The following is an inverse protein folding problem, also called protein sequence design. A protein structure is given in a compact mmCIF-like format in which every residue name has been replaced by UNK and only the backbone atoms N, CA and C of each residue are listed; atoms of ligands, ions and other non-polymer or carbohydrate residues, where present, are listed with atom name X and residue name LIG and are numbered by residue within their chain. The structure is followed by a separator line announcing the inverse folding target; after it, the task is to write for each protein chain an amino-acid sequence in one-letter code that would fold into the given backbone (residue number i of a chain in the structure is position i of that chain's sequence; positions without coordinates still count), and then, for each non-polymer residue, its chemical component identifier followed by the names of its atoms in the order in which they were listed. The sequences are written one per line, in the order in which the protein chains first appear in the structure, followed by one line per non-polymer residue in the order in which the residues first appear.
data_IF_001220717774
#
_entry.id   IF_001220717774
#
_cell.length_a   1.000
_cell.length_b   1.000
_cell.length_c   1.000
_cell.angle_alpha   90.00
_cell.angle_beta   90.00
_cell.angle_gamma   90.00
#
_symmetry.space_group_name_H-M   'P 1'
#
loop_
_entity.id
_entity.type
_entity.pdbx_description
1 polymer ?
#
# COMPACT_ATOMS: atom_id res chain seq x y z
N UNK A 1 -21.21 3.26 17.23
CA UNK A 1 -20.03 2.65 17.69
C UNK A 1 -18.99 2.76 16.31
N UNK A 2 -18.06 3.39 16.44
CA UNK A 2 -17.47 3.81 14.97
C UNK A 2 -16.70 2.83 14.70
N UNK A 3 -16.05 2.05 13.79
CA UNK A 3 -15.03 1.19 13.65
C UNK A 3 -13.68 2.04 14.04
N UNK A 4 -12.73 1.04 14.82
CA UNK A 4 -11.71 1.38 14.69
C UNK A 4 -10.45 1.36 13.89
N UNK A 5 -9.53 2.55 13.65
CA UNK A 5 -9.08 2.72 12.23
C UNK A 5 -8.32 1.43 11.78
N UNK A 6 -7.45 0.75 12.74
CA UNK A 6 -7.30 -0.42 12.24
C UNK A 6 -7.75 -1.98 11.74
N UNK A 7 -9.23 -1.89 12.22
CA UNK A 7 -10.37 -2.45 12.01
C UNK A 7 -10.86 -2.14 10.23
N UNK A 8 -10.57 -0.87 10.40
CA UNK A 8 -10.70 -0.48 9.06
C UNK A 8 -10.15 -0.52 7.90
N UNK A 9 -8.88 -0.44 8.27
CA UNK A 9 -7.21 -0.87 7.46
C UNK A 9 -7.17 -2.53 6.85
N UNK A 10 -7.53 -3.07 8.23
CA UNK A 10 -8.00 -4.92 7.87
C UNK A 10 -8.84 -4.70 6.93
N UNK A 11 -10.09 -3.79 7.18
CA UNK A 11 -10.84 -4.14 6.19
C UNK A 11 -11.24 -3.68 4.27
N UNK A 12 -10.31 -2.57 4.35
CA UNK A 12 -9.80 -1.74 3.54
C UNK A 12 -9.40 -3.25 2.14
N UNK A 13 -7.95 -3.44 2.77
CA UNK A 13 -7.38 -4.18 2.57
C UNK A 13 -7.90 -5.90 2.19
N UNK A 14 -8.69 -6.13 2.45
CA UNK A 14 -9.42 -7.49 2.34
C UNK A 14 -10.38 -7.19 1.07
N UNK A 15 -11.23 -5.85 1.33
CA UNK A 15 -12.10 -5.45 0.43
C UNK A 15 -11.40 -5.49 -0.97
N UNK A 16 -10.04 -4.81 -1.19
CA UNK A 16 -9.23 -4.92 -2.50
C UNK A 16 -8.89 -6.04 -2.79
N UNK A 17 -8.43 -7.26 -2.28
CA UNK A 17 -8.52 -8.31 -2.74
C UNK A 17 -9.96 -8.58 -3.50
N UNK A 18 -10.82 -8.64 -2.98
CA UNK A 18 -11.95 -8.97 -3.26
C UNK A 18 -12.34 -8.58 -4.73
N UNK A 19 -11.62 -7.23 -4.77
CA UNK A 19 -12.14 -6.48 -5.88
C UNK A 19 -11.00 -6.55 -7.58
N UNK A 20 -9.78 -7.63 -7.00
CA UNK A 20 -9.02 -8.38 -8.23
C UNK A 20 -10.19 -9.68 -8.89
N UNK A 21 -11.00 -10.24 -7.69
CA UNK A 21 -11.35 -11.37 -8.57
C UNK A 21 -12.85 -11.20 -9.53
N UNK A 22 -13.35 -9.23 -9.54
CA UNK A 22 -14.43 -8.95 -9.56
C UNK A 22 -14.59 -8.10 -11.00
N UNK A 23 -15.33 -8.87 -12.20
CA UNK A 23 -14.72 -7.97 -13.11
C UNK A 23 -15.29 -6.55 -13.02
N UNK A 24 -14.54 -5.42 -13.78
CA UNK A 24 -14.69 -3.91 -13.68
C UNK A 24 -14.83 -3.35 -12.39
N UNK A 25 -15.12 -3.98 -10.80
CA UNK A 25 -15.00 -3.42 -9.97
C UNK A 25 -14.01 -2.67 -9.29
N UNK A 26 -13.29 -2.81 -9.40
CA UNK A 26 -11.92 -1.97 -9.72
C UNK A 26 -11.75 -0.68 -9.64
N UNK A 27 -12.86 0.09 -10.98
CA UNK A 27 -13.28 1.17 -11.21
C UNK A 27 -14.40 1.78 -10.65
N UNK A 28 -15.07 1.07 -9.98
CA UNK A 28 -16.37 1.55 -9.64
C UNK A 28 -15.88 1.83 -7.73
N UNK A 29 -14.98 1.37 -7.45
CA UNK A 29 -14.29 1.60 -6.01
C UNK A 29 -12.86 1.83 -6.26
N UNK A 30 -12.48 3.00 -6.57
CA UNK A 30 -11.15 3.12 -6.86
C UNK A 30 -10.33 3.45 -5.63
N UNK A 31 -10.78 4.19 -4.66
CA UNK A 31 -10.56 4.77 -3.61
C UNK A 31 -9.85 3.92 -2.22
N UNK A 32 -10.85 2.46 -2.38
CA UNK A 32 -10.88 1.42 -1.79
C UNK A 32 -9.59 0.56 -2.49
N UNK A 33 -9.92 0.61 -3.93
CA UNK A 33 -8.88 0.16 -4.57
C UNK A 33 -6.99 0.70 -4.14
N UNK A 34 -6.89 1.85 -4.70
CA UNK A 34 -5.89 2.34 -4.46
C UNK A 34 -5.35 2.56 -2.87
N UNK A 35 -5.82 2.67 -1.79
CA UNK A 35 -5.94 2.69 -0.25
C UNK A 35 -5.40 0.85 -0.05
N UNK A 36 -6.06 -0.04 -0.70
CA UNK A 36 -5.59 -0.95 -0.21
C UNK A 36 -4.73 -1.55 -0.49
N UNK A 37 -4.12 -1.34 -2.06
CA UNK A 37 -3.12 -1.27 -3.09
C UNK A 37 -1.64 -0.62 -2.34
N UNK A 38 -1.80 0.55 -1.32
CA UNK A 38 -1.05 0.37 -0.92
C UNK A 38 -1.10 0.39 0.79
N UNK A 39 -1.94 -0.19 1.07
CA UNK A 39 -1.38 -1.16 2.34
C UNK A 39 -1.45 -2.33 2.22
N UNK A 40 -0.82 -3.27 0.81
CA UNK A 40 -0.55 -4.36 0.40
C UNK A 40 0.66 -3.78 0.39
N UNK A 41 1.53 -3.09 -0.59
CA UNK A 41 2.96 -2.88 -0.23
C UNK A 41 3.80 -2.24 0.58
N UNK A 42 2.54 -1.36 1.84
CA UNK A 42 3.20 -1.12 3.07
C UNK A 42 3.32 -2.71 4.01
N UNK A 43 2.33 -3.75 3.74
CA UNK A 43 2.38 -4.70 4.73
C UNK A 43 3.63 -5.63 4.40
N UNK A 44 4.03 -5.59 3.16
CA UNK A 44 5.49 -6.00 2.36
C UNK A 44 6.34 -5.38 2.74
N UNK A 45 6.57 -4.43 2.42
CA UNK A 45 7.70 -3.72 3.09
C UNK A 45 7.76 -3.72 4.53
N UNK A 46 6.67 -3.45 5.89
CA UNK A 46 6.89 -3.87 7.18
C UNK A 46 7.09 -5.13 7.17
N UNK A 47 6.59 -6.27 6.55
CA UNK A 47 6.95 -7.79 6.81
C UNK A 47 8.72 -7.65 6.74
N UNK A 48 9.35 -6.81 6.01
CA UNK A 48 10.81 -6.92 5.51
C UNK A 48 11.77 -6.46 6.96
N UNK A 49 12.81 -6.93 7.03
CA UNK A 49 13.55 -6.51 7.96
C UNK A 49 14.33 -5.55 7.46
N UNK A 50 14.65 -5.48 5.63
CA UNK A 50 15.60 -4.50 5.79
C UNK A 50 15.16 -2.82 5.55
N UNK A 51 15.84 -2.28 5.86
CA UNK A 51 15.41 -0.97 6.02
C UNK A 51 15.99 -0.28 5.03
N UNK A 52 16.71 -0.56 3.83
CA UNK A 52 16.61 -0.18 2.36
C UNK A 52 15.73 -1.44 1.58
N UNK A 53 15.26 -1.12 0.32
CA UNK A 53 14.99 -2.06 -0.42
C UNK A 53 15.23 -1.73 -1.63
N UNK A 54 15.73 -2.69 -2.83
CA UNK A 54 16.27 -2.32 -4.29
C UNK A 54 15.00 -2.06 -5.14
N UNK A 55 14.96 -1.76 -6.03
CA UNK A 55 13.97 -1.58 -6.97
C UNK A 55 13.81 -2.82 -7.74
N UNK A 56 14.74 -3.19 -7.98
CA UNK A 56 13.99 -4.50 -8.16
C UNK A 56 13.17 -5.56 -7.42
N UNK A 57 13.48 -5.61 -5.97
CA UNK A 57 12.77 -6.03 -5.29
C UNK A 57 11.33 -5.42 -4.91
N UNK A 58 11.25 -4.08 -5.03
CA UNK A 58 10.43 -3.79 -5.17
C UNK A 58 9.17 -4.01 -5.87
N UNK A 59 9.44 -3.57 -7.23
CA UNK A 59 8.75 -4.28 -8.25
C UNK A 59 8.25 -5.59 -8.18
N UNK A 60 8.88 -6.69 -7.34
CA UNK A 60 8.67 -7.80 -7.03
C UNK A 60 7.39 -8.02 -6.28
N UNK A 61 7.80 -7.15 -5.10
CA UNK A 61 6.29 -6.72 -4.12
C UNK A 61 5.54 -6.26 -4.93
N UNK A 62 5.38 -5.04 -5.44
CA UNK A 62 4.29 -4.76 -6.37
C UNK A 62 3.77 -5.52 -7.37
N UNK A 63 4.58 -6.06 -7.66
CA UNK A 63 3.46 -7.24 -8.66
C UNK A 63 2.04 -8.25 -7.64
N UNK A 64 3.48 -8.80 -6.80
CA UNK A 64 2.57 -9.63 -5.68
C UNK A 64 0.99 -9.05 -5.23
N UNK A 65 1.19 -7.47 -4.76
CA UNK A 65 0.36 -6.91 -4.52
C UNK A 65 -0.84 -6.55 -5.85
N UNK A 66 -0.33 -7.01 -6.61
CA UNK A 66 -1.61 -6.45 -8.20
C UNK A 66 -1.04 -4.91 -8.58
N UNK A 67 0.09 -4.42 -8.42
CA UNK A 67 0.03 -3.25 -8.81
C UNK A 67 0.71 -2.99 -10.08
N UNK A 68 0.43 -2.51 -11.02
CA UNK A 68 0.50 -2.11 -12.10
C UNK A 68 2.29 -0.77 -12.49
N UNK A 69 3.19 -1.43 -12.31
CA UNK A 69 4.72 -1.04 -12.48
C UNK A 69 5.03 0.25 -12.98
N UNK A 70 4.33 0.41 -14.02
CA UNK A 70 4.28 1.89 -15.04
C UNK A 70 3.06 2.71 -14.36
N UNK A 71 1.67 2.20 -13.91
CA UNK A 71 1.10 3.28 -14.23
C UNK A 71 0.82 3.80 -12.41
N UNK A 72 0.79 2.81 -11.31
CA UNK A 72 0.01 2.17 -10.19
C UNK A 72 1.46 2.92 -9.39
N UNK A 73 2.35 2.28 -9.58
CA UNK A 73 3.30 1.78 -8.52
C UNK A 73 3.66 3.70 -8.48
N UNK A 74 4.68 4.66 -9.60
CA UNK A 74 4.60 5.78 -8.73
C UNK A 74 3.80 6.62 -8.43
N UNK A 75 2.25 6.67 -8.56
CA UNK A 75 1.51 7.02 -7.61
C UNK A 75 1.25 6.67 -6.36
N UNK A 76 1.84 5.08 -6.13
CA UNK A 76 1.24 4.61 -4.61
C UNK A 76 2.70 5.44 -4.08
N UNK A 77 3.68 5.37 -4.49
CA UNK A 77 5.38 5.65 -3.72
C UNK A 77 4.93 7.38 -3.89
N UNK A 78 4.46 7.92 -4.58
CA UNK A 78 4.73 9.28 -4.13
C UNK A 78 3.15 9.32 -3.03
N UNK A 79 2.28 9.36 -3.25
CA UNK A 79 0.96 8.68 -1.61
C UNK A 79 2.07 8.37 -0.59
N UNK A 80 2.86 7.52 -0.56
CA UNK A 80 3.22 6.92 0.48
C UNK A 80 4.62 7.89 0.93
N UNK A 81 5.12 8.59 0.58
CA UNK A 81 6.55 9.27 0.65
C UNK A 81 5.51 10.25 1.16
N UNK A 82 5.03 11.54 0.59
CA UNK A 82 3.41 12.87 1.06
C UNK A 82 3.15 11.96 2.46
N UNK A 83 3.24 11.06 2.85
CA UNK A 83 2.78 10.68 4.57
C UNK A 83 4.17 10.34 5.37
N UNK A 84 5.16 10.49 4.67
CA UNK A 84 6.83 9.95 5.38
C UNK A 84 6.84 8.67 5.74
N UNK A 85 6.23 7.87 4.57
CA UNK A 85 6.48 6.47 5.19
C UNK A 85 7.85 5.53 4.68
N UNK A 86 8.13 6.13 3.67
CA UNK A 86 8.88 6.09 2.74
C UNK A 86 9.88 6.86 2.09
N UNK A 87 11.23 6.96 1.89
CA UNK A 87 11.81 8.13 1.27
C UNK A 87 12.29 6.90 -0.19
N UNK A 88 12.16 7.74 -1.32
CA UNK A 88 12.45 7.05 -2.85
C UNK A 88 13.79 7.61 -3.15
N UNK A 89 14.81 6.44 -3.86
CA UNK A 89 16.06 7.34 -3.87
C UNK A 89 16.02 6.73 -5.03
N UNK A 90 17.21 6.92 -6.48
CA UNK A 90 17.18 6.92 -7.80
C UNK A 90 17.59 4.81 -7.97
N UNK A 91 17.90 4.67 -6.96
CA UNK A 91 18.09 3.28 -6.69
C UNK A 91 17.64 2.19 -5.71
N UNK A 92 16.86 3.03 -4.95
CA UNK A 92 16.71 1.67 -3.68
C UNK A 92 15.37 2.46 -3.30
N UNK A 93 14.45 2.49 -2.25
CA UNK A 93 13.98 2.82 -1.57
C UNK A 93 13.95 2.20 0.40
N UNK A 94 14.02 3.15 0.67
CA UNK A 94 13.96 3.56 2.84
C UNK A 94 13.17 3.16 2.85
N UNK A 95 12.28 3.06 4.36
CA UNK A 95 11.65 2.58 4.88
C UNK A 95 11.84 3.62 5.80
N UNK A 96 10.57 4.32 6.22
CA UNK A 96 10.58 5.44 7.60
C UNK A 96 10.13 4.71 8.33
N UNK A 97 10.57 4.13 9.66
CA UNK A 97 9.90 3.74 11.13
C UNK A 97 8.50 3.20 10.90
N UNK A 98 8.15 2.39 9.94
CA UNK A 98 7.11 1.29 9.79
C UNK A 98 7.30 0.36 10.65
N UNK A 99 5.89 -0.13 11.37
CA UNK A 99 5.69 -1.03 11.93
C UNK A 99 4.43 -2.04 11.47
N UNK A 100 4.31 -3.09 11.37
CA UNK A 100 2.84 -3.94 10.85
C UNK A 100 2.00 -3.36 11.55
N UNK A 101 1.82 -3.24 12.86
CA UNK A 101 0.18 -3.23 12.99
C UNK A 101 0.31 -1.47 12.68
N UNK A 102 0.95 -0.70 12.38
CA UNK A 102 0.72 0.82 12.12
C UNK A 102 0.60 0.74 10.54
N UNK A 103 0.83 -0.24 9.85
CA UNK A 103 0.27 -0.11 8.34
C UNK A 103 -1.51 -0.44 7.79
N UNK A 104 -1.98 -0.44 9.40
CA UNK A 104 -3.24 -0.76 8.78
C UNK A 104 -3.73 0.26 9.38
N UNK A 105 -3.31 1.19 10.17
CA UNK A 105 -3.58 2.82 10.58
C UNK A 105 -3.69 3.82 9.55
N UNK A 106 -2.07 3.65 8.34
CA UNK A 106 -1.81 4.36 7.25
C UNK A 106 -2.76 4.17 6.24
N UNK A 107 -3.29 2.89 6.05
CA UNK A 107 -4.19 2.60 4.89
C UNK A 107 -5.50 2.98 5.44
N UNK A 108 -6.27 3.29 6.66
CA UNK A 108 -7.11 4.01 6.78
C UNK A 108 -6.84 5.38 6.14
N UNK A 109 -6.05 5.95 6.85
CA UNK A 109 -4.92 7.31 6.24
C UNK A 109 -5.25 7.63 5.21
N UNK A 110 -4.86 6.76 4.70
CA UNK A 110 -4.75 6.88 2.72
C UNK A 110 -6.03 6.52 2.22
N UNK A 111 -7.06 5.90 2.87
CA UNK A 111 -8.46 5.87 2.26
C UNK A 111 -9.37 7.41 2.25
N UNK A 112 -8.87 8.17 3.95
CA UNK A 112 -9.64 9.59 3.69
C UNK A 112 -8.72 10.99 3.39
N UNK A 113 -7.48 10.23 2.87
CA UNK A 113 -7.16 11.58 2.17
C UNK A 113 -7.24 12.05 0.59
#
# INVERSE_FOLDING_TARGET
MEMDERTQGAWIIHHTDKLQDMKYAANDYETINLAGKCGLLLSSLAASEEKSISKERLNTLAKAAHISLKMELPVILDKLEKQKLISSSSTEIHILGLTTSATLEHTTSIFYD
#
